data_IF_104094588293
#
_entry.id   IF_104094588293
#
_cell.length_a   1.000
_cell.length_b   1.000
_cell.length_c   1.000
_cell.angle_alpha   90.00
_cell.angle_beta   90.00
_cell.angle_gamma   90.00
#
_symmetry.space_group_name_H-M   'P 1'
#
loop_
_entity.id
_entity.type
_entity.pdbx_description
1 polymer ?
#
# COMPACT_ATOMS: atom_id res chain seq x y z
N UNK A 1 -1.10 -16.36 -11.53
CA UNK A 1 -1.00 -14.64 -11.33
C UNK A 1 0.05 -14.28 -11.31
N UNK A 2 0.81 -12.92 -11.64
CA UNK A 2 2.00 -12.67 -10.63
C UNK A 2 1.66 -11.59 -9.84
N UNK A 3 2.54 -11.82 -8.77
CA UNK A 3 1.68 -11.07 -7.57
C UNK A 3 2.03 -9.81 -7.72
N UNK A 4 0.68 -8.72 -7.22
CA UNK A 4 1.03 -7.62 -7.36
C UNK A 4 1.41 -6.45 -6.33
N UNK A 5 2.29 -5.88 -7.15
CA UNK A 5 3.13 -4.98 -6.27
C UNK A 5 2.77 -3.79 -5.88
N UNK A 6 2.59 -3.06 -4.90
CA UNK A 6 1.98 -1.52 -4.12
C UNK A 6 3.37 -0.67 -4.01
N UNK A 7 2.78 0.67 -4.06
CA UNK A 7 3.66 1.68 -3.15
C UNK A 7 2.35 2.28 -2.25
N UNK A 8 2.85 2.79 -1.21
CA UNK A 8 1.69 3.28 -0.79
C UNK A 8 1.88 4.88 0.06
N UNK A 9 1.49 5.31 -0.64
CA UNK A 9 1.39 7.49 -0.47
C UNK A 9 0.30 6.94 0.72
N UNK A 10 0.76 8.36 1.83
CA UNK A 10 -0.06 8.49 2.76
C UNK A 10 -0.77 7.46 3.43
N UNK A 11 0.29 6.61 3.78
CA UNK A 11 0.33 5.07 4.12
C UNK A 11 -0.41 4.79 5.65
N UNK A 12 -0.59 6.05 6.34
CA UNK A 12 -0.96 6.72 7.76
C UNK A 12 -0.29 5.00 8.24
N UNK A 13 -1.38 4.70 9.52
CA UNK A 13 -0.80 3.53 9.62
C UNK A 13 -0.94 2.38 9.11
N UNK A 14 -1.07 1.81 7.57
CA UNK A 14 -0.80 0.59 7.03
C UNK A 14 -2.20 0.28 6.36
N UNK A 15 -3.48 0.68 6.10
CA UNK A 15 -5.09 0.68 6.09
C UNK A 15 -5.10 -0.22 4.38
N UNK A 16 -3.85 -0.03 3.75
CA UNK A 16 -4.10 -0.86 2.38
C UNK A 16 -2.91 -1.77 2.71
N UNK A 17 -2.12 -1.79 3.04
CA UNK A 17 -1.34 -3.43 3.50
C UNK A 17 -2.54 -4.38 4.37
N UNK A 18 -3.21 -3.58 5.45
CA UNK A 18 -4.23 -4.52 6.20
C UNK A 18 -5.55 -4.75 4.68
N UNK A 19 -5.77 -3.78 4.26
CA UNK A 19 -6.93 -4.18 3.20
C UNK A 19 -6.60 -5.64 2.86
N UNK A 20 -5.24 -5.84 1.72
CA UNK A 20 -4.65 -6.56 1.10
C UNK A 20 -4.63 -7.56 2.00
N UNK A 21 -4.47 -7.79 2.95
CA UNK A 21 -4.42 -9.08 3.55
C UNK A 21 -5.56 -9.67 3.79
N UNK A 22 -6.20 -8.63 4.36
CA UNK A 22 -8.08 -9.33 4.80
C UNK A 22 -8.80 -9.35 3.27
N UNK A 23 -8.36 -9.15 2.62
CA UNK A 23 -9.07 -9.51 0.98
C UNK A 23 -8.24 -11.05 0.57
N UNK A 24 -7.09 -11.48 1.49
CA UNK A 24 -6.46 -12.30 0.64
C UNK A 24 -5.96 -12.15 -0.64
N UNK A 25 -5.85 -10.91 -1.14
CA UNK A 25 -4.91 -10.66 -2.40
C UNK A 25 -3.51 -10.81 -2.61
N UNK A 26 -3.29 -11.37 -3.13
CA UNK A 26 -1.71 -11.62 -3.81
C UNK A 26 -1.05 -10.52 -4.08
N UNK A 27 -0.42 -9.70 -2.86
CA UNK A 27 0.19 -8.78 -3.03
C UNK A 27 1.40 -8.24 -2.12
N UNK A 28 2.00 -7.65 -2.17
CA UNK A 28 3.60 -6.96 -1.88
C UNK A 28 3.57 -5.68 -1.80
N UNK A 29 3.27 -5.30 -0.69
CA UNK A 29 3.68 -3.60 -0.14
C UNK A 29 5.26 -3.80 -0.29
N UNK A 30 6.03 -2.93 -1.86
CA UNK A 30 7.14 -2.90 -1.52
C UNK A 30 7.69 -1.68 -0.81
N UNK A 31 6.88 -0.64 -0.25
CA UNK A 31 7.18 0.91 0.18
C UNK A 31 5.95 1.33 0.33
N UNK A 32 6.13 2.14 1.91
CA UNK A 32 5.09 2.97 2.62
C UNK A 32 5.37 4.42 2.94
N UNK A 33 4.89 5.58 2.31
CA UNK A 33 5.15 6.68 2.75
C UNK A 33 4.37 7.50 3.40
N UNK A 34 4.64 8.07 4.66
CA UNK A 34 4.16 8.97 5.10
C UNK A 34 4.80 9.89 6.32
N UNK A 35 4.65 11.35 6.71
CA UNK A 35 5.26 12.53 6.79
C UNK A 35 4.54 12.12 8.63
N UNK A 36 4.29 11.31 9.12
CA UNK A 36 3.68 11.68 10.62
C UNK A 36 4.81 10.82 11.00
N UNK A 37 5.64 11.05 12.31
CA UNK A 37 6.00 9.86 12.81
C UNK A 37 5.57 9.06 13.66
N UNK A 38 4.42 9.51 14.46
CA UNK A 38 3.67 8.27 15.23
C UNK A 38 2.77 7.23 14.05
N UNK A 39 2.14 8.11 12.83
CA UNK A 39 1.91 6.95 11.99
C UNK A 39 3.32 5.70 11.56
N UNK A 40 4.04 6.49 11.32
CA UNK A 40 5.39 5.64 10.99
C UNK A 40 5.67 4.88 12.06
N UNK A 41 5.62 4.79 13.61
CA UNK A 41 6.13 3.61 14.40
C UNK A 41 4.74 2.80 14.65
N UNK A 42 3.93 3.19 14.69
CA UNK A 42 2.46 2.53 14.57
C UNK A 42 2.45 1.14 13.12
N UNK A 43 2.49 1.64 12.00
CA UNK A 43 3.25 1.10 10.49
C UNK A 43 4.08 -0.28 10.94
N UNK A 44 4.88 0.52 11.30
CA UNK A 44 6.40 -0.18 11.61
C UNK A 44 6.29 -1.30 12.85
N UNK A 45 5.58 -1.57 14.06
CA UNK A 45 4.59 -2.01 14.55
C UNK A 45 3.72 -2.94 14.25
N UNK A 46 3.09 -2.90 13.50
CA UNK A 46 2.22 -4.00 12.72
C UNK A 46 2.44 -4.71 11.48
N UNK A 47 3.62 -4.02 10.75
CA UNK A 47 4.32 -4.72 9.60
C UNK A 47 5.69 -5.13 9.77
N UNK A 48 6.27 -4.62 10.72
CA UNK A 48 7.91 -4.88 10.66
C UNK A 48 8.56 -3.50 9.85
N UNK A 49 9.84 -3.36 10.45
CA UNK A 49 11.22 -2.57 9.99
C UNK A 49 11.31 -2.53 8.49
N UNK A 50 11.37 -1.38 7.67
CA UNK A 50 11.82 -1.17 6.70
C UNK A 50 11.16 -0.78 5.68
N UNK A 51 10.09 -0.94 5.70
CA UNK A 51 8.76 -1.15 4.64
C UNK A 51 8.07 0.73 4.96
N UNK A 52 7.70 1.39 5.71
CA UNK A 52 8.21 2.31 5.98
C UNK A 52 8.91 3.77 6.17
N UNK A 53 9.07 4.30 4.78
CA UNK A 53 9.84 5.82 5.09
C UNK A 53 9.43 6.71 5.05
N UNK A 54 10.11 7.88 5.59
CA UNK A 54 9.50 9.14 5.84
C UNK A 54 10.08 10.04 4.84
N UNK A 55 9.21 10.30 4.18
CA UNK A 55 9.83 11.03 2.44
C UNK A 55 8.62 11.83 2.18
N UNK A 56 8.98 12.76 1.78
CA UNK A 56 7.83 14.24 1.26
C UNK A 56 7.40 13.79 0.04
N UNK A 57 6.00 13.79 0.03
CA UNK A 57 5.18 13.13 -1.34
C UNK A 57 5.67 14.15 -2.87
N UNK A 58 5.99 15.17 -2.38
CA UNK A 58 6.59 15.87 -3.44
C UNK A 58 8.13 15.25 -3.95
N UNK A 59 8.86 14.29 -3.75
CA UNK A 59 10.08 13.47 -4.10
C UNK A 59 9.48 12.51 -4.75
N UNK A 60 8.02 11.79 -5.30
CA UNK A 60 7.73 10.88 -5.78
C UNK A 60 7.98 10.95 -7.33
N UNK A 61 7.99 10.84 -8.00
CA UNK A 61 7.79 10.61 -9.41
C UNK A 61 6.52 10.38 -10.14
N UNK A 62 6.23 10.72 -11.42
CA UNK A 62 4.71 10.55 -11.99
C UNK A 62 4.18 9.06 -12.01
N UNK A 63 5.51 8.26 -12.54
CA UNK A 63 5.43 6.89 -12.87
C UNK A 63 5.32 6.08 -11.17
N UNK A 64 5.81 7.05 -10.20
CA UNK A 64 5.19 6.16 -9.03
C UNK A 64 4.13 6.32 -8.64
N UNK A 65 3.31 7.34 -8.83
CA UNK A 65 1.61 7.75 -8.31
C UNK A 65 0.79 7.20 -9.60
N UNK A 66 1.07 6.77 -11.24
CA UNK A 66 0.81 5.95 -11.72
C UNK A 66 0.53 4.74 -11.48
N UNK A 67 1.70 3.86 -10.57
CA UNK A 67 1.89 2.82 -10.05
C UNK A 67 0.83 2.16 -9.43
N UNK A 68 1.14 3.58 -7.94
CA UNK A 68 0.20 3.20 -6.87
C UNK A 68 -1.66 3.61 -7.41
N UNK A 69 -2.00 4.11 -8.42
CA UNK A 69 -3.11 4.11 -8.84
C UNK A 69 -3.53 2.79 -10.03
N UNK A 70 -2.74 2.23 -10.64
CA UNK A 70 -2.99 0.89 -11.04
C UNK A 70 -3.19 -0.01 -9.99
N UNK A 71 -2.75 0.01 -8.83
CA UNK A 71 -2.28 -0.85 -8.08
C UNK A 71 -4.21 -0.69 -7.20
N UNK A 72 -4.07 0.24 -7.08
CA UNK A 72 -5.64 0.98 -6.46
C UNK A 72 -6.75 0.45 -7.27
N UNK A 73 -7.02 0.12 -8.85
CA UNK A 73 -7.67 0.19 -9.35
C UNK A 73 -7.45 -1.68 -9.82
N UNK A 74 -6.61 -2.36 -9.55
CA UNK A 74 -6.56 -3.90 -9.46
C UNK A 74 -7.02 -4.55 -8.09
N UNK A 75 -6.91 -3.81 -7.46
CA UNK A 75 -7.40 -4.42 -5.57
C UNK A 75 -8.87 -4.12 -6.15
N UNK A 76 -9.43 -2.76 -6.46
CA UNK A 76 -10.98 -2.79 -6.30
C UNK A 76 -11.99 -3.54 -7.18
N UNK A 77 -10.88 -3.96 -8.29
CA UNK A 77 -11.83 -5.05 -9.71
C UNK A 77 -11.89 -6.45 -9.14
N UNK A 78 -10.47 -6.78 -8.39
CA UNK A 78 -10.49 -8.33 -7.52
C UNK A 78 -11.64 -8.68 -6.58
N UNK A 79 -11.58 -7.25 -5.29
CA UNK A 79 -12.62 -6.97 -4.51
C UNK A 79 -14.29 -7.31 -5.54
N UNK A 80 -14.25 -6.51 -6.19
CA UNK A 80 -15.75 -6.80 -7.23
C UNK A 80 -16.03 -7.93 -7.79
N UNK A 81 -14.82 -8.96 -7.81
CA UNK A 81 -14.52 -10.44 -8.78
C UNK A 81 -14.92 -11.51 -7.78
N UNK A 82 -14.32 -10.76 -6.81
CA UNK A 82 -14.47 -11.85 -5.88
C UNK A 82 -16.00 -11.48 -4.59
N UNK A 83 -16.68 -10.37 -4.85
CA UNK A 83 -18.18 -10.53 -4.35
C UNK A 83 -19.20 -10.66 -5.30
N UNK A 84 -18.55 -11.24 -6.48
CA UNK A 84 -20.17 -11.60 -6.83
C UNK A 84 -20.42 -13.33 -6.93
N UNK A 85 -20.47 -13.43 -5.74
CA UNK A 85 -20.60 -14.99 -5.06
C UNK A 85 -22.32 -14.76 -4.36
#
# INVERSE_FOLDING_TARGET
MPTQKILEFYSGIGGMHYAARLANWDAHVLKAFDINTTANEIYTHNFGKGVVAQVPLFSASNSDIEFTLDSLYRFIVSLCSAAQY
#
